data_IF_002933733349
#
_entry.id   IF_002933733349
#
_cell.length_a   1.000
_cell.length_b   1.000
_cell.length_c   1.000
_cell.angle_alpha   90.00
_cell.angle_beta   90.00
_cell.angle_gamma   90.00
#
_symmetry.space_group_name_H-M   'P 1'
#
loop_
_entity.id
_entity.type
_entity.pdbx_description
1 polymer ?
#
# COMPACT_ATOMS: atom_id res chain seq x y z
N UNK A 1 19.41 11.77 -61.35
CA UNK A 1 18.06 12.62 -60.78
C UNK A 1 17.43 11.21 -59.80
N UNK A 2 17.25 10.01 -59.64
CA UNK A 2 17.32 8.79 -58.61
C UNK A 2 17.52 8.95 -57.39
N UNK A 3 19.06 9.05 -57.47
CA UNK A 3 20.12 8.49 -56.82
C UNK A 3 19.58 9.82 -55.25
N UNK A 4 19.71 11.35 -56.15
CA UNK A 4 18.95 12.42 -54.98
C UNK A 4 17.97 12.18 -53.67
N UNK A 5 16.59 11.91 -54.87
CA UNK A 5 15.47 11.43 -54.26
C UNK A 5 15.45 10.68 -53.03
N UNK A 6 16.25 9.05 -53.36
CA UNK A 6 16.53 8.13 -52.05
C UNK A 6 17.21 9.17 -51.01
N UNK A 7 18.22 9.18 -51.20
CA UNK A 7 19.39 10.07 -50.26
C UNK A 7 18.30 10.89 -49.10
N UNK A 8 17.19 12.12 -50.36
CA UNK A 8 16.20 12.85 -49.64
C UNK A 8 15.35 12.15 -48.25
N UNK A 9 14.68 10.60 -48.69
CA UNK A 9 13.85 10.30 -48.14
C UNK A 9 14.32 9.46 -47.00
N UNK A 10 15.72 9.10 -47.11
CA UNK A 10 16.79 8.19 -46.21
C UNK A 10 16.61 9.38 -45.18
N UNK A 11 17.10 10.28 -45.52
CA UNK A 11 17.62 11.47 -44.15
C UNK A 11 16.03 12.15 -43.84
N UNK A 12 14.77 12.45 -44.30
CA UNK A 12 14.01 12.51 -44.03
C UNK A 12 13.22 11.86 -42.90
N UNK A 13 13.48 9.88 -42.94
CA UNK A 13 12.79 9.35 -42.20
C UNK A 13 13.93 9.24 -41.37
N UNK A 14 15.46 9.27 -41.17
CA UNK A 14 15.92 9.36 -39.95
C UNK A 14 15.57 10.76 -39.17
N UNK A 15 15.58 11.75 -39.36
CA UNK A 15 14.85 12.87 -38.89
C UNK A 15 13.60 12.60 -38.12
N UNK A 16 12.49 12.15 -38.62
CA UNK A 16 11.74 11.91 -38.30
C UNK A 16 11.79 10.67 -37.03
N UNK A 17 12.35 9.67 -37.10
CA UNK A 17 13.22 9.16 -36.22
C UNK A 17 13.45 9.29 -34.84
N UNK A 18 14.57 10.04 -35.00
CA UNK A 18 15.29 10.48 -34.21
C UNK A 18 14.36 11.97 -33.12
N UNK A 19 13.59 12.67 -34.04
CA UNK A 19 12.74 13.73 -33.48
C UNK A 19 11.03 12.85 -32.76
N UNK A 20 11.12 12.04 -33.24
CA UNK A 20 9.82 10.81 -32.79
C UNK A 20 10.70 10.20 -31.53
N UNK A 21 11.97 9.74 -31.54
CA UNK A 21 12.56 9.20 -30.58
C UNK A 21 13.36 9.84 -28.91
N UNK A 22 13.45 11.34 -29.27
CA UNK A 22 13.54 12.25 -28.74
C UNK A 22 12.13 12.89 -27.43
N UNK A 23 11.23 12.67 -28.88
CA UNK A 23 9.84 13.13 -28.32
C UNK A 23 9.12 12.04 -27.14
N UNK A 24 9.94 10.90 -27.41
CA UNK A 24 9.39 9.66 -26.71
C UNK A 24 10.06 9.66 -24.98
N UNK A 25 11.37 9.95 -25.20
CA UNK A 25 12.01 10.19 -23.99
C UNK A 25 11.88 11.38 -22.97
N UNK A 26 11.44 11.94 -23.91
CA UNK A 26 10.83 13.72 -23.29
C UNK A 26 9.68 13.39 -22.58
N UNK A 27 8.67 12.85 -23.16
CA UNK A 27 7.29 11.81 -22.60
C UNK A 27 7.54 11.11 -21.10
N UNK A 28 8.45 10.66 -21.37
CA UNK A 28 8.44 9.64 -20.45
C UNK A 28 9.44 10.26 -19.04
N UNK A 29 10.12 10.85 -19.46
CA UNK A 29 11.33 11.86 -18.55
C UNK A 29 10.32 12.75 -17.89
N UNK A 30 9.18 13.37 -18.52
CA UNK A 30 7.79 14.21 -18.13
C UNK A 30 6.84 13.47 -16.82
N UNK A 31 6.79 12.07 -18.02
CA UNK A 31 6.37 11.15 -16.69
C UNK A 31 6.78 10.53 -15.58
N UNK A 32 7.83 10.19 -15.62
CA UNK A 32 9.05 10.09 -14.47
C UNK A 32 8.60 11.23 -12.96
N UNK A 33 9.49 12.59 -13.97
CA UNK A 33 9.19 13.59 -12.97
C UNK A 33 7.81 14.32 -12.59
N UNK A 34 6.66 13.09 -13.24
CA UNK A 34 5.10 13.68 -12.18
C UNK A 34 4.89 12.56 -11.43
N UNK A 35 5.57 11.54 -11.76
CA UNK A 35 5.61 10.25 -10.58
C UNK A 35 6.33 10.72 -9.38
N UNK A 36 7.58 11.24 -9.28
CA UNK A 36 8.42 11.34 -8.14
C UNK A 36 7.95 11.96 -7.48
N UNK A 37 6.68 13.35 -7.64
CA UNK A 37 6.30 13.75 -6.51
C UNK A 37 5.28 12.97 -5.62
N UNK A 38 4.45 11.82 -6.44
CA UNK A 38 3.73 11.00 -5.86
C UNK A 38 4.14 9.89 -5.12
N UNK A 39 4.69 9.46 -5.90
CA UNK A 39 5.68 8.52 -4.78
C UNK A 39 6.85 8.72 -3.23
N UNK A 40 7.40 9.61 -3.56
CA UNK A 40 7.85 10.53 -2.49
C UNK A 40 6.58 11.36 -1.53
N UNK A 41 5.62 11.39 -1.69
CA UNK A 41 4.50 11.62 -0.74
C UNK A 41 3.77 10.31 -0.53
N UNK A 42 3.94 9.19 -1.07
CA UNK A 42 3.75 7.87 -0.76
C UNK A 42 4.58 7.43 0.32
N UNK A 43 5.64 7.82 0.01
CA UNK A 43 6.86 7.01 1.13
C UNK A 43 6.96 7.65 2.76
N UNK A 44 6.69 8.98 2.29
CA UNK A 44 6.54 10.24 3.16
C UNK A 44 5.24 9.86 4.26
N UNK A 45 4.23 9.73 3.27
CA UNK A 45 2.94 9.07 4.22
C UNK A 45 3.19 7.92 5.09
N UNK A 46 4.07 6.78 4.38
CA UNK A 46 4.34 5.40 5.30
C UNK A 46 4.95 5.66 6.06
N UNK A 47 6.25 6.51 6.66
CA UNK A 47 6.99 6.34 7.23
C UNK A 47 6.32 7.61 8.29
N UNK A 48 5.32 8.36 8.26
CA UNK A 48 4.78 9.15 9.11
C UNK A 48 3.93 7.93 10.27
N UNK A 49 3.36 6.97 8.90
CA UNK A 49 2.49 6.29 10.06
C UNK A 49 3.30 4.78 10.68
N UNK A 50 4.25 4.46 9.90
CA UNK A 50 5.51 3.74 10.80
C UNK A 50 5.57 3.48 11.77
N UNK A 51 6.04 5.13 12.19
CA UNK A 51 6.24 6.39 13.34
C UNK A 51 4.78 6.08 14.35
N UNK A 52 4.15 6.44 13.79
CA UNK A 52 2.56 6.57 15.06
C UNK A 52 2.45 5.53 15.28
N UNK A 53 2.34 3.96 14.38
CA UNK A 53 2.31 2.74 14.93
C UNK A 53 3.27 1.83 16.13
N UNK A 54 4.36 2.37 15.89
CA UNK A 54 5.39 1.93 17.03
C UNK A 54 5.33 3.03 18.23
N UNK A 55 4.93 3.97 18.16
CA UNK A 55 4.94 5.20 19.32
C UNK A 55 3.62 4.61 19.99
N UNK A 56 2.41 4.29 19.43
CA UNK A 56 1.11 3.91 19.92
C UNK A 56 1.17 2.09 20.84
N UNK A 57 2.02 1.60 19.89
CA UNK A 57 2.19 0.29 20.35
C UNK A 57 3.04 0.53 21.66
N UNK A 58 3.96 1.30 21.71
CA UNK A 58 5.04 1.23 23.08
C UNK A 58 3.60 2.05 23.97
N UNK A 59 3.00 2.48 23.99
CA UNK A 59 2.35 3.09 24.50
C UNK A 59 1.10 2.29 25.40
N UNK A 60 1.23 1.13 24.50
CA UNK A 60 -0.04 0.23 25.02
C UNK A 60 0.28 -1.35 24.97
N UNK A 61 1.46 -2.01 24.63
CA UNK A 61 2.10 -2.96 24.79
C UNK A 61 3.62 -2.83 25.66
N UNK A 62 3.66 -1.74 25.84
CA UNK A 62 5.47 -1.67 26.16
C UNK A 62 6.23 -2.52 25.08
N UNK A 63 7.02 -3.19 25.63
CA UNK A 63 7.94 -3.60 24.15
C UNK A 63 7.56 -5.21 23.88
N UNK A 64 6.63 -5.73 24.07
CA UNK A 64 5.89 -6.49 23.71
C UNK A 64 4.63 -6.50 21.92
N UNK A 65 5.00 -6.29 21.46
CA UNK A 65 4.75 -5.56 20.28
C UNK A 65 6.16 -5.60 18.81
N UNK A 66 5.83 -5.73 17.61
CA UNK A 66 6.35 -5.83 16.44
C UNK A 66 5.74 -4.93 15.44
N UNK A 67 6.49 -4.32 14.53
CA UNK A 67 6.29 -3.48 13.52
C UNK A 67 6.64 -4.05 12.16
N UNK A 68 6.48 -4.68 10.81
CA UNK A 68 7.17 -4.89 9.98
C UNK A 68 6.88 -4.34 8.75
N UNK A 69 8.02 -3.36 8.44
CA UNK A 69 7.21 -2.24 7.46
C UNK A 69 8.02 -2.97 5.70
N UNK A 70 7.04 -2.25 4.94
CA UNK A 70 7.43 -2.90 3.43
C UNK A 70 7.71 -4.42 3.32
N UNK A 71 6.98 -5.30 4.07
CA UNK A 71 7.10 -6.88 4.13
C UNK A 71 6.44 -7.52 2.66
N UNK A 72 7.23 -8.04 1.88
CA UNK A 72 6.72 -8.96 0.76
C UNK A 72 6.49 -10.18 1.13
N UNK A 73 5.20 -10.75 0.78
CA UNK A 73 4.54 -11.80 1.59
C UNK A 73 4.55 -12.95 0.26
N UNK A 74 4.75 -14.00 0.13
CA UNK A 74 4.38 -15.28 -0.99
C UNK A 74 2.87 -15.94 -0.47
N UNK A 75 2.36 -14.98 -1.09
CA UNK A 75 0.84 -15.83 -0.65
C UNK A 75 0.55 -16.46 -1.75
N UNK A 76 0.91 -16.48 -2.60
CA UNK A 76 0.70 -17.65 -3.97
C UNK A 76 1.53 -18.26 -4.75
N UNK A 77 2.74 -19.07 -4.55
CA UNK A 77 3.65 -19.56 -5.42
C UNK A 77 3.26 -20.02 -6.39
N UNK A 78 3.51 -19.52 -7.80
CA UNK A 78 3.10 -20.47 -9.04
C UNK A 78 2.14 -19.30 -9.54
N UNK A 79 1.69 -18.57 -8.80
CA UNK A 79 0.61 -17.84 -9.97
C UNK A 79 1.32 -16.56 -10.40
N UNK A 80 0.52 -15.93 -11.26
CA UNK A 80 1.29 -14.66 -12.34
C UNK A 80 1.39 -13.38 -10.89
N UNK A 81 0.89 -13.41 -9.98
CA UNK A 81 0.82 -12.17 -8.97
C UNK A 81 1.35 -13.02 -7.08
N UNK A 82 2.42 -13.72 -7.58
CA UNK A 82 2.67 -14.85 -6.53
C UNK A 82 3.46 -14.10 -4.75
N UNK A 83 3.29 -12.62 -5.24
CA UNK A 83 3.90 -11.88 -4.11
C UNK A 83 2.98 -10.42 -3.92
N UNK A 84 2.97 -10.15 -2.53
CA UNK A 84 2.05 -8.90 -2.47
C UNK A 84 2.75 -8.28 -0.91
N UNK A 85 2.91 -7.26 -1.66
CA UNK A 85 3.67 -6.06 -0.22
C UNK A 85 2.73 -5.34 0.67
N UNK A 86 3.14 -5.45 1.98
CA UNK A 86 2.36 -5.14 2.98
C UNK A 86 3.18 -3.62 3.58
N UNK A 87 2.47 -2.81 3.50
CA UNK A 87 3.34 -1.42 3.67
C UNK A 87 3.63 -0.94 5.34
N UNK A 88 2.89 -2.34 6.28
CA UNK A 88 3.11 -1.92 7.52
C UNK A 88 2.20 -3.31 8.24
N UNK A 89 3.07 -4.23 8.99
CA UNK A 89 2.09 -5.28 9.73
C UNK A 89 2.38 -4.91 11.02
N UNK A 90 1.48 -5.00 11.95
CA UNK A 90 1.89 -4.34 13.48
C UNK A 90 1.06 -5.80 13.83
N UNK A 91 2.27 -6.25 14.85
CA UNK A 91 1.70 -7.87 15.63
C UNK A 91 1.87 -7.15 16.82
N UNK A 92 0.54 -7.24 17.67
CA UNK A 92 0.34 -7.03 19.21
C UNK A 92 -0.28 -8.13 20.06
N UNK A 93 -0.03 -8.27 21.26
CA UNK A 93 -0.62 -9.25 22.14
C UNK A 93 -2.08 -9.90 21.78
N UNK A 94 -3.06 -8.41 21.47
CA UNK A 94 -4.10 -8.34 20.96
C UNK A 94 -4.40 -8.39 19.76
N UNK A 95 -3.66 -8.86 19.08
CA UNK A 95 -3.95 -8.78 17.63
C UNK A 95 -2.77 -8.84 16.44
N UNK A 96 -2.94 -8.82 15.10
CA UNK A 96 -2.62 -8.55 13.86
C UNK A 96 -3.11 -7.54 13.05
N UNK A 97 -2.67 -6.70 12.12
CA UNK A 97 -3.05 -5.31 12.09
C UNK A 97 -2.33 -5.52 10.62
N UNK A 98 -3.13 -5.20 9.22
CA UNK A 98 -2.30 -4.72 8.47
C UNK A 98 -2.61 -3.47 7.91
N UNK A 99 -1.71 -2.75 7.72
CA UNK A 99 -2.05 -0.87 7.27
C UNK A 99 -1.64 -1.06 6.05
N UNK A 100 -2.57 -0.72 5.34
CA UNK A 100 -2.24 -0.06 3.88
C UNK A 100 -2.43 1.53 4.49
N UNK A 101 -1.55 2.29 3.52
CA UNK A 101 -1.01 3.39 3.82
C UNK A 101 -1.66 4.00 2.27
N UNK A 102 -2.09 5.25 2.89
CA UNK A 102 -2.69 6.43 1.68
C UNK A 102 -2.41 8.20 1.49
N UNK A 103 -1.57 8.90 1.30
CA UNK A 103 -1.67 10.01 1.25
C UNK A 103 -2.29 11.04 0.41
N UNK A 104 -4.01 10.60 0.83
CA UNK A 104 -4.75 11.52 0.37
C UNK A 104 -5.35 12.84 1.18
N UNK A 105 -5.68 14.24 0.27
CA UNK A 105 -5.66 14.90 0.71
C UNK A 105 -7.66 15.94 0.30
N UNK A 106 -8.35 15.78 1.18
CA UNK A 106 -9.57 16.22 0.91
C UNK A 106 -10.93 14.96 1.88
N UNK A 107 -11.78 15.10 1.29
CA UNK A 107 -12.81 13.95 1.65
C UNK A 107 -13.14 12.79 1.07
N UNK A 108 -13.33 12.28 1.66
CA UNK A 108 -12.90 10.42 1.65
C UNK A 108 -14.56 10.15 1.98
N UNK A 109 -15.02 9.54 0.76
CA UNK A 109 -16.66 9.45 1.30
C UNK A 109 -16.73 7.68 0.36
N UNK A 110 -17.83 7.14 0.47
CA UNK A 110 -18.09 5.74 0.08
C UNK A 110 -18.20 5.88 -1.70
N UNK A 111 -17.73 4.95 -2.63
CA UNK A 111 -17.89 5.42 -3.72
C UNK A 111 -19.38 4.24 -4.30
N UNK A 112 -19.40 4.04 -5.63
CA UNK A 112 -20.53 3.36 -6.17
C UNK A 112 -20.64 1.63 -5.56
N UNK A 113 -19.55 1.12 -4.96
CA UNK A 113 -19.04 -0.34 -4.74
C UNK A 113 -18.48 -0.09 -3.18
N UNK A 114 -18.65 -1.25 -2.53
CA UNK A 114 -17.94 -1.20 -1.34
C UNK A 114 -16.46 -1.04 -1.38
N UNK A 115 -15.75 -1.69 -3.28
CA UNK A 115 -14.48 -2.11 -2.99
C UNK A 115 -13.82 -0.55 -3.52
N UNK A 116 -14.74 0.52 -3.47
CA UNK A 116 -14.05 1.53 -4.63
C UNK A 116 -14.61 2.81 -2.82
N UNK A 117 -13.75 4.04 -3.19
CA UNK A 117 -14.11 4.98 -2.36
C UNK A 117 -13.90 6.37 -3.41
N UNK A 118 -14.53 7.25 -2.87
CA UNK A 118 -14.62 8.75 -3.42
C UNK A 118 -13.65 10.12 -2.47
N UNK A 119 -13.05 10.22 -3.57
CA UNK A 119 -11.72 11.14 -2.66
C UNK A 119 -12.57 12.58 -3.36
N UNK A 120 -12.88 13.01 -2.53
CA UNK A 120 -13.29 14.54 -2.91
C UNK A 120 -11.82 15.90 -2.66
N UNK A 121 -11.32 16.21 -3.70
CA UNK A 121 -9.64 17.13 -3.40
C UNK A 121 -10.55 18.60 -2.97
N UNK A 122 -9.97 19.46 -2.21
CA UNK A 122 -10.34 21.28 -1.72
C UNK A 122 -10.54 22.11 -2.80
N UNK A 123 -10.08 21.37 -4.25
CA UNK A 123 -10.51 22.41 -5.50
C UNK A 123 -11.98 21.81 -5.75
N UNK A 124 -12.51 20.83 -5.25
CA UNK A 124 -13.50 19.99 -5.90
C UNK A 124 -13.68 19.22 -6.70
N UNK A 125 -12.24 18.68 -7.02
CA UNK A 125 -12.13 17.43 -8.07
C UNK A 125 -12.84 16.62 -7.59
N UNK A 126 -13.34 15.69 -8.20
CA UNK A 126 -13.97 14.13 -7.51
C UNK A 126 -13.07 12.85 -8.20
N UNK A 127 -12.25 12.03 -7.69
CA UNK A 127 -11.53 10.60 -7.94
C UNK A 127 -12.26 9.90 -7.70
N UNK A 128 -12.76 8.57 -8.26
CA UNK A 128 -12.85 7.01 -7.70
C UNK A 128 -11.36 6.66 -7.49
N UNK A 129 -10.98 5.70 -6.67
CA UNK A 129 -9.91 4.93 -6.24
C UNK A 129 -10.35 3.86 -5.65
N UNK A 130 -9.76 2.53 -5.63
CA UNK A 130 -10.08 1.28 -4.90
C UNK A 130 -9.72 1.55 -3.49
N UNK A 131 -10.75 1.35 -2.85
CA UNK A 131 -10.56 0.75 -1.54
C UNK A 131 -9.18 0.36 -0.60
N UNK A 132 -8.67 1.09 0.50
CA UNK A 132 -7.46 0.18 1.10
C UNK A 132 -7.54 -1.50 1.32
N UNK A 133 -8.73 -1.46 2.22
CA UNK A 133 -9.82 -2.62 2.43
C UNK A 133 -9.71 -3.51 1.50
N UNK A 134 -9.93 -3.29 0.11
CA UNK A 134 -10.08 -4.13 -1.15
C UNK A 134 -8.37 -4.19 -1.71
N UNK A 135 -7.63 -3.24 -1.52
CA UNK A 135 -6.39 -3.93 -1.40
C UNK A 135 -5.45 -4.76 -0.40
N UNK A 136 -5.90 -4.54 0.52
CA UNK A 136 -4.98 -5.63 1.55
C UNK A 136 -5.96 -7.18 1.73
N UNK A 137 -7.03 -6.90 1.29
CA UNK A 137 -7.77 -8.63 1.85
C UNK A 137 -7.51 -9.64 1.27
N UNK A 138 -6.98 -9.76 0.50
CA UNK A 138 -5.57 -10.88 -0.12
C UNK A 138 -4.77 -11.48 1.41
N UNK A 139 -4.30 -10.07 1.18
CA UNK A 139 -2.79 -10.06 2.17
C UNK A 139 -3.42 -10.85 3.72
N UNK A 140 -4.44 -9.85 3.67
CA UNK A 140 -5.86 -10.31 5.71
C UNK A 140 -6.29 -11.93 5.77
N UNK A 141 -6.62 -12.15 4.33
CA UNK A 141 -7.04 -13.65 4.16
C UNK A 141 -6.15 -14.56 4.57
N UNK A 142 -4.67 -14.43 3.56
CA UNK A 142 -3.49 -15.27 3.50
C UNK A 142 -3.30 -15.43 5.35
N UNK A 143 -2.91 -14.18 6.04
CA UNK A 143 -2.83 -13.79 7.32
C UNK A 143 -3.24 -14.55 8.47
N UNK A 144 -5.21 -14.58 8.52
CA UNK A 144 -5.90 -15.69 8.67
C UNK A 144 -5.71 -16.91 8.70
N UNK A 145 -5.23 -17.32 7.64
CA UNK A 145 -5.01 -18.71 7.55
C UNK A 145 -4.02 -19.08 8.37
N UNK A 146 -2.65 -18.60 8.32
CA UNK A 146 -1.41 -18.78 9.45
C UNK A 146 -2.04 -19.25 10.84
N UNK A 147 -2.59 -18.20 11.51
CA UNK A 147 -3.13 -18.20 13.32
C UNK A 147 -4.49 -18.87 13.24
N UNK A 148 -4.01 -19.52 14.24
CA UNK A 148 -5.63 -20.08 14.64
C UNK A 148 -6.60 -19.11 14.46
N UNK A 149 -8.27 -19.96 14.25
CA UNK A 149 -9.38 -19.47 14.06
C UNK A 149 -9.99 -18.64 15.31
N UNK A 150 -10.47 -17.51 15.27
CA UNK A 150 -10.71 -17.01 16.32
C UNK A 150 -10.63 -16.52 17.68
N UNK A 151 -9.12 -16.96 18.26
CA UNK A 151 -8.27 -16.51 19.10
C UNK A 151 -7.67 -14.93 18.91
N UNK A 152 -6.85 -14.72 18.34
CA UNK A 152 -6.66 -12.93 18.10
C UNK A 152 -7.46 -12.83 16.35
N UNK A 153 -7.43 -11.43 16.89
CA UNK A 153 -7.48 -11.01 15.41
C UNK A 153 -6.68 -10.58 14.30
N UNK A 154 -7.29 -10.76 12.95
CA UNK A 154 -6.40 -10.08 11.99
C UNK A 154 -7.17 -8.92 11.34
N UNK A 155 -6.13 -7.78 11.10
CA UNK A 155 -7.13 -6.86 11.07
C UNK A 155 -6.69 -6.09 9.76
N UNK A 156 -7.57 -5.64 8.59
CA UNK A 156 -6.84 -4.65 7.54
C UNK A 156 -7.59 -3.43 8.09
N UNK A 157 -6.40 -2.28 8.04
CA UNK A 157 -6.64 -1.12 8.29
C UNK A 157 -6.39 -0.31 7.10
N UNK A 158 -7.09 0.64 6.67
CA UNK A 158 -6.60 1.74 5.48
C UNK A 158 -6.49 3.28 6.21
N UNK A 159 -5.64 3.43 6.52
CA UNK A 159 -4.62 4.52 7.03
C UNK A 159 -4.14 5.85 6.03
N UNK A 160 -5.38 6.95 6.27
CA UNK A 160 -5.17 8.30 5.37
C UNK A 160 -3.82 8.86 5.95
N UNK A 161 -2.72 9.38 5.74
CA UNK A 161 -1.71 10.01 6.44
C UNK A 161 -1.69 11.61 6.10
N UNK A 162 -2.19 11.83 5.20
CA UNK A 162 -2.28 13.44 5.15
C UNK A 162 -3.34 14.12 6.11
N UNK A 163 -2.73 15.12 6.69
CA UNK A 163 -3.29 15.67 7.70
C UNK A 163 -4.72 16.47 7.60
N UNK A 164 -5.42 16.77 5.94
CA UNK A 164 -5.95 17.44 5.39
C UNK A 164 -6.72 16.58 4.92
N UNK A 165 -7.03 15.05 5.06
CA UNK A 165 -8.09 14.16 4.73
C UNK A 165 -9.51 14.45 6.24
N UNK A 166 -10.02 14.01 5.51
CA UNK A 166 -11.46 13.71 6.15
C UNK A 166 -12.20 12.77 5.89
N UNK A 167 -12.47 11.68 6.82
CA UNK A 167 -12.84 10.38 6.40
C UNK A 167 -14.44 10.38 7.10
N UNK A 168 -15.37 10.08 6.27
CA UNK A 168 -16.95 10.42 6.01
C UNK A 168 -17.06 9.08 7.12
N UNK A 169 -18.25 9.65 8.59
CA UNK A 169 -18.48 8.59 9.21
C UNK A 169 -19.43 7.62 9.13
N UNK A 170 -19.51 7.63 7.86
CA UNK A 170 -20.44 6.61 7.45
C UNK A 170 -19.70 5.28 6.93
N UNK A 171 -18.30 5.69 6.61
CA UNK A 171 -17.49 4.30 6.19
C UNK A 171 -17.00 3.94 7.25
N UNK A 172 -16.76 2.30 6.62
CA UNK A 172 -16.25 1.37 8.14
C UNK A 172 -15.56 2.24 8.62
N UNK A 173 -15.10 2.15 10.05
CA UNK A 173 -14.12 2.29 10.93
C UNK A 173 -12.49 1.86 11.19
N UNK A 174 -12.77 0.78 10.13
CA UNK A 174 -11.04 0.22 9.88
C UNK A 174 -10.47 1.17 8.74
N UNK A 175 -11.23 2.31 7.93
CA UNK A 175 -10.62 3.33 7.44
C UNK A 175 -10.76 4.55 8.18
N UNK A 176 -8.84 4.73 8.58
CA UNK A 176 -8.86 5.31 9.64
C UNK A 176 -8.11 7.11 9.15
N UNK A 177 -8.49 7.80 9.68
CA UNK A 177 -7.29 8.96 9.54
C UNK A 177 -6.65 8.78 10.34
N UNK A 178 -4.96 8.94 10.15
CA UNK A 178 -3.54 9.08 11.21
C UNK A 178 -4.40 9.14 12.59
N UNK A 179 -4.59 10.14 12.52
CA UNK A 179 -4.66 10.40 14.17
C UNK A 179 -5.64 9.47 15.17
N UNK A 180 -6.68 9.40 14.22
CA UNK A 180 -7.34 8.30 15.00
C UNK A 180 -6.86 7.12 15.38
N UNK A 181 -5.62 6.50 14.73
CA UNK A 181 -5.29 5.26 14.82
C UNK A 181 -4.80 4.36 16.09
N UNK A 182 -4.25 5.45 17.22
CA UNK A 182 -4.40 5.26 19.01
C UNK A 182 -5.17 4.73 19.45
N UNK A 183 -6.66 5.17 18.69
CA UNK A 183 -8.19 4.96 19.29
C UNK A 183 -8.88 3.90 18.78
N UNK A 184 -8.00 3.68 17.80
CA UNK A 184 -8.89 1.95 17.49
C UNK A 184 -8.47 1.19 18.10
N UNK A 185 -6.91 1.22 17.71
CA UNK A 185 -5.92 0.11 18.79
C UNK A 185 -6.53 -0.05 20.16
N UNK A 186 -6.57 1.09 20.98
CA UNK A 186 -6.99 1.12 21.83
C UNK A 186 -8.11 0.35 21.89
N UNK A 187 -9.15 0.41 21.32
CA UNK A 187 -10.37 -0.25 21.33
C UNK A 187 -10.40 -1.48 21.24
N UNK A 188 -9.41 -1.89 20.04
CA UNK A 188 -9.25 -3.38 19.61
C UNK A 188 -8.43 -4.25 21.14
N UNK A 189 -7.66 -3.50 21.70
CA UNK A 189 -7.37 -3.79 22.89
C UNK A 189 -7.79 -4.04 24.03
N UNK A 190 -8.95 -3.60 24.24
CA UNK A 190 -9.89 -2.99 25.70
C UNK A 190 -11.27 -4.34 25.01
N UNK A 191 -11.39 -4.52 23.73
CA UNK A 191 -12.23 -5.59 23.07
C UNK A 191 -11.59 -6.91 23.40
N UNK A 192 -10.51 -7.22 23.01
CA UNK A 192 -9.78 -8.49 23.44
C UNK A 192 -9.33 -8.81 24.69
N UNK A 193 -9.41 -7.80 25.39
CA UNK A 193 -9.18 -7.78 26.74
C UNK A 193 -10.62 -8.33 27.66
N UNK A 194 -12.04 -8.22 26.85
CA UNK A 194 -12.89 -8.76 27.37
C UNK A 194 -12.88 -10.33 27.31
N UNK A 195 -12.52 -10.84 25.78
CA UNK A 195 -12.54 -12.36 25.60
C UNK A 195 -12.07 -13.37 26.57
N UNK A 196 -11.49 -12.91 27.64
CA UNK A 196 -10.30 -14.11 28.19
C UNK A 196 -9.14 -15.15 27.46
N UNK A 197 -9.13 -14.60 26.47
CA UNK A 197 -7.80 -14.97 25.63
C UNK A 197 -6.59 -14.63 25.91
N UNK A 198 -6.02 -15.85 25.55
CA UNK A 198 -4.13 -15.64 26.39
C UNK A 198 -3.72 -14.93 25.15
N UNK A 199 -2.81 -13.90 25.86
CA UNK A 199 -1.71 -12.95 24.71
C UNK A 199 -1.47 -13.63 23.47
N UNK A 200 -1.28 -13.03 22.57
CA UNK A 200 -0.83 -13.52 20.89
C UNK A 200 0.52 -13.66 21.49
N UNK A 201 1.61 -14.72 21.10
CA UNK A 201 2.70 -14.96 21.42
C UNK A 201 3.53 -14.01 20.03
N UNK A 202 3.75 -13.06 20.33
CA UNK A 202 4.26 -12.10 19.26
C UNK A 202 5.65 -12.71 18.60
N UNK A 203 6.57 -12.95 19.55
CA UNK A 203 7.82 -13.67 18.34
C UNK A 203 7.60 -15.19 17.86
N UNK A 204 7.14 -15.60 18.39
CA UNK A 204 6.15 -16.56 17.68
C UNK A 204 5.18 -16.92 16.31
N UNK A 205 4.14 -15.89 16.39
CA UNK A 205 3.96 -15.52 15.16
C UNK A 205 4.39 -14.51 14.50
N UNK A 206 5.04 -13.79 14.79
CA UNK A 206 6.59 -12.96 13.62
C UNK A 206 7.20 -14.08 13.05
N UNK A 207 8.12 -15.09 13.86
CA UNK A 207 8.17 -16.25 12.89
C UNK A 207 7.94 -16.85 12.07
N UNK A 208 6.35 -17.33 12.36
CA UNK A 208 5.55 -17.80 11.43
C UNK A 208 5.06 -17.36 10.19
N UNK A 209 4.70 -15.73 10.62
CA UNK A 209 4.50 -15.50 9.11
C UNK A 209 5.58 -14.72 8.23
N UNK A 210 7.03 -14.61 8.64
CA UNK A 210 8.60 -14.42 8.17
C UNK A 210 8.79 -15.66 7.47
N UNK A 211 8.44 -16.91 7.50
CA UNK A 211 8.45 -18.09 6.98
C UNK A 211 7.95 -17.90 5.60
N UNK A 212 6.45 -17.04 5.60
CA UNK A 212 6.06 -16.90 4.09
C UNK A 212 6.81 -15.62 3.85
N UNK A 213 7.82 -14.81 3.60
CA UNK A 213 7.57 -13.41 3.32
C UNK A 213 9.26 -13.55 2.80
N UNK A 214 9.49 -12.90 1.88
CA UNK A 214 10.92 -12.17 1.03
C UNK A 214 11.64 -11.43 1.88
N UNK A 215 12.68 -11.74 2.60
CA UNK A 215 13.25 -10.84 3.65
C UNK A 215 14.74 -10.17 3.19
N UNK A 216 14.79 -10.56 1.65
CA UNK A 216 16.18 -10.21 0.84
C UNK A 216 16.07 -8.59 0.65
N UNK A 217 16.84 -7.83 1.43
CA UNK A 217 16.88 -6.66 1.29
C UNK A 217 16.32 -5.86 0.03
N UNK A 218 16.29 -6.32 -1.18
CA UNK A 218 15.85 -6.05 -2.61
C UNK A 218 14.90 -6.79 -3.12
N UNK A 219 14.13 -6.95 -1.47
CA UNK A 219 12.77 -7.95 -2.36
C UNK A 219 11.49 -6.74 -2.26
N UNK A 220 11.70 -6.12 -1.81
CA UNK A 220 10.56 -4.93 -1.86
C UNK A 220 11.40 -3.95 -2.76
N UNK A 221 12.58 -3.21 -3.48
CA UNK A 221 12.89 -2.73 -4.70
C UNK A 221 11.99 -3.73 -5.96
N UNK A 222 12.67 -5.18 -6.06
CA UNK A 222 12.39 -6.04 -6.95
C UNK A 222 10.70 -6.20 -6.99
N UNK A 223 9.65 -6.47 -6.24
CA UNK A 223 8.39 -5.99 -6.30
C UNK A 223 7.68 -4.88 -6.79
N UNK A 224 8.22 -3.93 -6.33
CA UNK A 224 7.93 -2.45 -6.72
C UNK A 224 8.15 -1.79 -8.15
N UNK A 225 9.17 -2.26 -8.63
CA UNK A 225 9.51 -2.54 -10.13
C UNK A 225 8.27 -3.37 -11.03
N UNK A 226 8.34 -4.91 -10.54
CA UNK A 226 7.38 -5.36 -11.15
C UNK A 226 6.18 -4.77 -11.66
N UNK A 227 5.87 -4.24 -10.26
CA UNK A 227 4.37 -3.65 -10.16
C UNK A 227 4.18 -2.55 -11.20
N UNK A 228 5.64 -1.16 -11.50
CA UNK A 228 5.40 -0.38 -11.98
C UNK A 228 5.32 -1.13 -13.54
N UNK A 229 6.28 -1.99 -14.13
CA UNK A 229 6.28 -2.74 -15.71
C UNK A 229 5.31 -3.17 -16.02
N UNK A 230 4.66 -4.05 -15.08
CA UNK A 230 2.99 -4.35 -15.29
C UNK A 230 2.05 -3.45 -15.73
N UNK A 231 1.84 -2.10 -14.90
CA UNK A 231 0.99 -1.20 -14.87
C UNK A 231 1.00 -0.65 -16.14
N UNK A 232 2.71 -0.42 -16.59
CA UNK A 232 3.03 -0.01 -17.92
C UNK A 232 2.50 -0.75 -18.89
N UNK A 233 2.57 -1.94 -19.20
CA UNK A 233 2.27 -2.96 -20.03
C UNK A 233 0.12 -2.99 -19.88
N UNK A 234 -0.77 -2.42 -19.10
CA UNK A 234 -1.92 -2.64 -18.95
C UNK A 234 -2.42 -3.90 -18.80
N UNK A 235 -1.57 -4.24 -17.85
CA UNK A 235 -2.08 -5.60 -17.22
C UNK A 235 -2.20 -5.27 -15.84
N UNK A 236 -3.54 -4.88 -15.28
CA UNK A 236 -4.44 -5.10 -14.08
C UNK A 236 -4.84 -6.06 -13.63
#
# INVERSE_FOLDING_TARGET
MLIQKILGLAIGLLYAYLSFSQQRLADDDAREARAAPAQERGEEGEREVSAELRWHLTRLCGDDWLVLDGLVLIHAPGSDFPTAEIDHLAIAPFGVFVVETKHWAGVVTHGETDDTLTLTTVDGQRFVRTSPLKQNAAKVRFLRSLLPPRLWIVEGLGVFSHEAVMVAPALPAVLLERSELYRHLRVRQQQFARTGTGRLPVPKIADVILRHADTRPEALAEHRQRIQEGRARGQS
#
